data_IF_137997628562
#
_entry.id   IF_137997628562
#
_cell.length_a   1.000
_cell.length_b   1.000
_cell.length_c   1.000
_cell.angle_alpha   90.00
_cell.angle_beta   90.00
_cell.angle_gamma   90.00
#
_symmetry.space_group_name_H-M   'P 1'
#
loop_
_entity.id
_entity.type
_entity.pdbx_description
1 polymer ?
#
# COMPACT_ATOMS: atom_id res chain seq x y z
N UNK A 1 -1.17 -11.63 -1.93
CA UNK A 1 -0.61 -11.25 -3.43
C UNK A 1 0.52 -10.67 -2.80
N UNK A 2 1.81 -9.83 -3.88
CA UNK A 2 2.42 -8.47 -3.76
C UNK A 2 2.53 -7.89 -4.84
N UNK A 3 2.15 -6.25 -4.56
CA UNK A 3 1.53 -5.69 -5.59
C UNK A 3 2.70 -4.18 -5.37
N UNK A 4 2.67 -3.67 -6.74
CA UNK A 4 3.97 -2.58 -6.80
C UNK A 4 2.66 -1.38 -7.06
N UNK A 5 2.75 0.01 -7.02
CA UNK A 5 2.41 1.10 -7.26
C UNK A 5 3.42 2.23 -7.46
N UNK A 6 3.03 3.31 -8.20
CA UNK A 6 3.47 4.67 -8.06
C UNK A 6 3.49 5.33 -6.71
N UNK A 7 4.34 5.21 -5.92
CA UNK A 7 4.42 6.33 -5.01
C UNK A 7 3.91 7.46 -5.19
N UNK A 8 3.02 8.43 -3.96
CA UNK A 8 2.32 9.64 -4.73
C UNK A 8 2.66 10.14 -2.77
N UNK A 9 2.64 11.45 -2.69
CA UNK A 9 2.95 12.11 -1.44
C UNK A 9 3.85 11.97 -0.94
N UNK A 10 4.47 12.51 0.78
CA UNK A 10 5.49 12.17 1.78
C UNK A 10 4.18 11.17 2.73
N UNK A 11 5.01 9.61 3.01
CA UNK A 11 3.82 9.11 3.74
C UNK A 11 5.26 8.22 4.46
N UNK A 12 5.35 7.82 5.74
CA UNK A 12 5.85 6.99 6.56
C UNK A 12 5.87 5.47 6.10
N UNK A 13 6.50 4.59 5.95
CA UNK A 13 6.62 3.35 5.87
C UNK A 13 5.44 2.54 6.70
N UNK A 14 5.53 3.04 8.07
CA UNK A 14 4.92 2.60 9.28
C UNK A 14 3.47 2.58 9.16
N UNK A 15 2.93 3.96 8.71
CA UNK A 15 1.47 4.32 8.90
C UNK A 15 0.91 3.44 6.94
N UNK A 16 1.94 3.20 6.19
CA UNK A 16 1.40 2.46 5.14
C UNK A 16 1.11 0.87 5.92
N UNK A 17 2.12 0.32 6.33
CA UNK A 17 1.32 -0.44 7.32
C UNK A 17 0.49 -1.46 8.62
N UNK A 18 0.28 0.32 8.99
CA UNK A 18 -1.68 0.64 9.84
C UNK A 18 -2.24 0.44 8.99
N UNK A 19 -2.15 1.17 7.62
CA UNK A 19 -3.22 0.99 6.50
C UNK A 19 -3.85 -0.15 6.32
N UNK A 20 -2.57 -0.75 6.20
CA UNK A 20 -2.66 -1.86 5.18
C UNK A 20 -3.20 -3.22 6.45
N UNK A 21 -2.70 -2.98 7.42
CA UNK A 21 -3.12 -3.96 8.30
C UNK A 21 -4.58 -4.77 8.37
N UNK A 22 -5.70 -3.79 8.31
CA UNK A 22 -7.25 -3.99 8.32
C UNK A 22 -7.32 -5.09 7.17
N UNK A 23 -6.80 -4.80 5.42
CA UNK A 23 -6.33 -5.22 4.69
C UNK A 23 -5.61 -6.97 4.20
N UNK A 24 -5.27 -7.40 5.38
CA UNK A 24 -4.30 -8.17 5.47
C UNK A 24 -2.89 -8.21 5.45
N UNK A 25 -2.35 -6.64 4.93
CA UNK A 25 -1.45 -6.19 4.71
C UNK A 25 -0.29 -7.09 5.87
N UNK A 26 0.79 -7.87 4.86
CA UNK A 26 2.02 -8.38 5.73
C UNK A 26 3.47 -7.83 5.90
N UNK A 27 3.33 -6.66 4.57
CA UNK A 27 5.02 -6.15 4.04
C UNK A 27 4.44 -4.99 3.49
N UNK A 28 5.02 -3.84 3.61
CA UNK A 28 5.19 -2.61 2.82
C UNK A 28 6.46 -2.59 3.04
N UNK A 29 7.29 -1.90 1.54
CA UNK A 29 8.45 -1.13 1.73
C UNK A 29 8.73 -0.44 -0.06
N UNK A 30 9.09 0.97 0.73
CA UNK A 30 9.59 1.80 -0.83
C UNK A 30 10.51 1.21 -1.64
N UNK A 31 10.45 0.91 -3.05
CA UNK A 31 11.24 0.72 -4.14
C UNK A 31 11.35 1.72 -5.46
N UNK A 32 12.42 1.95 -6.09
CA UNK A 32 12.59 2.87 -7.13
C UNK A 32 10.93 4.06 -7.43
N UNK A 33 10.93 4.28 -6.12
CA UNK A 33 9.78 5.77 -6.43
C UNK A 33 8.11 4.37 -6.48
N UNK A 34 8.40 3.38 -6.12
CA UNK A 34 7.56 2.70 -5.94
C UNK A 34 7.21 2.00 -4.59
N UNK A 35 5.36 2.09 -4.45
CA UNK A 35 5.20 1.29 -2.63
C UNK A 35 5.02 0.00 -2.98
N UNK A 36 5.91 -1.26 -2.73
CA UNK A 36 5.39 -2.27 -3.14
C UNK A 36 4.93 -3.13 -1.19
N UNK A 37 3.92 -3.40 -1.48
CA UNK A 37 3.44 -4.10 -0.16
C UNK A 37 2.48 -5.03 -0.82
N UNK A 38 2.45 -6.13 0.31
CA UNK A 38 2.30 -7.56 0.19
C UNK A 38 0.68 -7.67 1.04
N UNK A 39 -0.43 -7.63 0.19
CA UNK A 39 -2.01 -7.75 0.81
C UNK A 39 -2.55 -9.29 0.72
N UNK A 40 -3.57 -9.47 0.59
CA UNK A 40 -4.10 -10.53 0.47
C UNK A 40 -5.17 -10.03 -0.47
N UNK A 41 -5.20 -11.57 -1.47
CA UNK A 41 -5.80 -11.06 -2.71
C UNK A 41 -6.73 -10.88 -2.86
N UNK A 42 -7.81 -10.91 -1.70
CA UNK A 42 -9.67 -10.80 -2.01
C UNK A 42 -9.98 -9.70 -1.37
N UNK A 43 -8.45 -8.61 -0.87
CA UNK A 43 -8.09 -7.33 -0.25
C UNK A 43 -7.59 -6.43 -0.83
N UNK A 44 -7.12 -7.21 -2.39
CA UNK A 44 -6.19 -6.09 -3.62
C UNK A 44 -6.99 -5.00 -3.70
N UNK A 45 -7.93 -5.12 -4.36
CA UNK A 45 -8.85 -3.52 -4.73
C UNK A 45 -9.45 -2.97 -3.83
N UNK A 46 -9.87 -3.25 -2.89
CA UNK A 46 -10.11 -2.24 -1.71
C UNK A 46 -9.26 -1.93 -0.86
N UNK A 47 -7.82 -2.47 -0.85
CA UNK A 47 -6.57 -1.46 -0.33
C UNK A 47 -5.74 -0.58 -1.18
N UNK A 48 -5.85 -0.80 -2.27
CA UNK A 48 -5.66 -0.15 -3.58
C UNK A 48 -6.52 1.17 -3.31
N UNK A 49 -7.71 1.43 -3.76
CA UNK A 49 -8.81 2.21 -3.48
C UNK A 49 -8.21 3.11 -2.32
N UNK A 50 -8.00 2.29 -1.00
CA UNK A 50 -8.03 3.18 0.51
C UNK A 50 -6.88 3.88 0.27
N UNK A 51 -5.63 3.28 0.26
CA UNK A 51 -3.89 3.32 -0.17
C UNK A 51 -4.01 4.85 -1.61
N UNK A 52 -5.01 4.64 -2.23
CA UNK A 52 -5.38 5.91 -3.65
C UNK A 52 -6.41 7.22 -2.90
N UNK A 53 -6.99 7.37 -2.10
CA UNK A 53 -7.85 8.26 -2.32
C UNK A 53 -6.81 8.87 -0.94
N UNK A 54 -6.27 8.09 -0.17
CA UNK A 54 -5.21 8.37 0.69
C UNK A 54 -4.14 9.41 -0.16
N UNK A 55 -3.99 8.97 -0.95
CA UNK A 55 -2.62 10.20 -1.95
C UNK A 55 -1.17 9.44 -2.05
N UNK A 56 -1.23 8.24 -1.26
CA UNK A 56 -0.11 7.30 -1.26
C UNK A 56 0.35 6.72 -2.05
N UNK A 57 -0.40 6.50 -3.24
CA UNK A 57 0.25 5.88 -4.74
C UNK A 57 -1.36 6.45 -5.88
N UNK A 58 -0.31 6.37 -6.78
CA UNK A 58 -1.51 7.00 -8.07
C UNK A 58 -2.50 6.02 -8.67
#
# INVERSE_FOLDING_TARGET
MKVKYLAKGEFDIKEIKAELKPFGGKCAKFVDDKLEYMIDSESKDAAYQHMKEKGYIE
#
